data_IF_019798742524
#
_entry.id   IF_019798742524
#
_cell.length_a   1.000
_cell.length_b   1.000
_cell.length_c   1.000
_cell.angle_alpha   90.00
_cell.angle_beta   90.00
_cell.angle_gamma   90.00
#
_symmetry.space_group_name_H-M   'P 1'
#
loop_
_entity.id
_entity.type
_entity.pdbx_description
1 polymer ?
#
# COMPACT_ATOMS: atom_id res chain seq x y z
N UNK A 1 8.23 -19.02 48.44
CA UNK A 1 8.06 -19.08 47.35
C UNK A 1 7.13 -17.36 46.91
N UNK A 2 7.67 -16.92 46.25
CA UNK A 2 6.72 -15.59 45.87
C UNK A 2 6.73 -15.35 44.87
N UNK A 3 5.29 -15.97 44.48
CA UNK A 3 4.77 -15.36 43.09
C UNK A 3 4.59 -13.76 42.60
N UNK A 4 5.53 -13.31 42.06
CA UNK A 4 5.80 -12.21 41.35
C UNK A 4 4.66 -11.81 40.02
N UNK A 5 3.12 -11.45 40.40
CA UNK A 5 2.36 -11.18 39.69
C UNK A 5 2.91 -10.00 38.44
N UNK A 6 2.88 -10.57 37.46
CA UNK A 6 3.55 -10.05 35.95
C UNK A 6 2.71 -8.57 36.10
N UNK A 7 2.95 -7.30 36.60
CA UNK A 7 2.64 -6.17 36.12
C UNK A 7 2.29 -6.18 34.62
N UNK A 8 0.83 -5.94 34.24
CA UNK A 8 0.52 -5.51 33.02
C UNK A 8 1.03 -3.64 32.57
N UNK A 9 1.73 -3.97 32.20
CA UNK A 9 2.41 -2.23 31.63
C UNK A 9 2.05 -2.68 30.93
N UNK A 10 0.48 -1.16 30.59
CA UNK A 10 0.24 -0.67 29.92
C UNK A 10 1.10 0.08 28.86
N UNK A 11 1.32 0.01 27.52
CA UNK A 11 2.03 1.32 26.79
C UNK A 11 1.69 2.74 27.47
N UNK A 12 2.32 3.29 27.68
CA UNK A 12 1.86 4.66 27.85
C UNK A 12 1.98 5.57 26.85
N UNK A 13 1.83 5.03 25.73
CA UNK A 13 1.65 5.63 24.27
C UNK A 13 -0.45 5.72 24.48
N UNK A 14 -0.89 7.26 24.56
CA UNK A 14 -1.71 7.34 23.91
C UNK A 14 -2.61 6.92 22.86
N UNK A 15 -3.55 5.80 22.74
CA UNK A 15 -4.07 5.40 21.33
C UNK A 15 -3.95 6.97 20.42
N UNK A 16 -3.87 7.09 19.32
CA UNK A 16 -4.18 7.68 17.93
C UNK A 16 -5.43 7.93 17.99
N UNK A 17 -6.14 9.00 18.04
CA UNK A 17 -7.48 9.18 17.96
C UNK A 17 -7.54 9.89 15.75
N UNK A 18 -8.79 9.98 15.98
CA UNK A 18 -8.90 10.53 14.75
C UNK A 18 -8.77 11.98 14.05
N UNK A 19 -8.82 12.73 15.21
CA UNK A 19 -7.94 14.06 15.22
C UNK A 19 -6.36 14.15 14.61
N UNK A 20 -5.70 13.18 15.50
CA UNK A 20 -4.33 12.99 14.91
C UNK A 20 -3.96 12.21 13.95
N UNK A 21 -4.80 11.04 13.10
CA UNK A 21 -5.12 10.71 11.88
C UNK A 21 -5.25 11.78 10.62
N UNK A 22 -6.27 12.72 10.91
CA UNK A 22 -6.79 13.82 9.60
C UNK A 22 -5.57 14.52 10.14
N UNK A 23 -4.76 15.25 11.12
CA UNK A 23 -3.96 16.17 11.38
C UNK A 23 -2.54 15.40 10.29
N UNK A 24 -2.62 14.54 11.08
CA UNK A 24 -0.72 13.21 9.85
C UNK A 24 -1.18 13.62 8.49
N UNK A 25 -2.29 13.25 8.10
CA UNK A 25 -3.05 12.54 6.67
C UNK A 25 -2.69 14.17 5.91
N UNK A 26 -2.97 15.62 6.36
CA UNK A 26 -2.97 17.19 5.84
C UNK A 26 -1.64 17.10 6.13
N UNK A 27 -1.02 16.96 7.15
CA UNK A 27 0.46 16.92 7.01
C UNK A 27 1.47 16.29 5.90
N UNK A 28 1.36 15.37 5.85
CA UNK A 28 1.42 14.25 4.33
C UNK A 28 1.47 14.48 3.17
N UNK A 29 -0.14 14.70 3.04
CA UNK A 29 -0.66 16.07 1.92
C UNK A 29 0.48 17.18 1.39
N UNK A 30 0.68 18.02 1.57
CA UNK A 30 1.64 19.62 1.67
C UNK A 30 3.03 18.91 1.71
N UNK A 31 3.23 18.26 2.67
CA UNK A 31 4.78 17.49 2.13
C UNK A 31 5.26 16.81 1.09
N UNK A 32 4.44 15.69 0.25
CA UNK A 32 3.93 15.03 -0.42
C UNK A 32 4.08 15.97 -2.24
N UNK A 33 3.28 17.56 -2.10
CA UNK A 33 3.54 17.88 -2.91
C UNK A 33 4.57 18.75 -2.86
N UNK A 34 5.17 19.45 -2.28
CA UNK A 34 7.01 19.77 -1.63
C UNK A 34 7.81 19.09 -2.01
N UNK A 35 7.26 17.84 -1.79
CA UNK A 35 8.80 16.70 -1.96
C UNK A 35 8.62 16.54 -3.45
N UNK A 36 7.63 16.83 -3.96
CA UNK A 36 7.95 16.42 -5.69
C UNK A 36 9.64 17.35 -6.46
N UNK A 37 8.93 18.97 -6.09
CA UNK A 37 9.69 20.51 -6.16
C UNK A 37 11.56 19.86 -5.93
N UNK A 38 11.59 18.86 -4.71
CA UNK A 38 13.31 18.65 -4.38
C UNK A 38 13.79 17.55 -5.38
N UNK A 39 12.87 17.07 -5.72
CA UNK A 39 13.76 15.46 -6.68
C UNK A 39 14.02 15.80 -7.76
N UNK A 40 15.17 15.98 -7.73
CA UNK A 40 16.43 16.52 -9.21
C UNK A 40 17.42 15.15 -9.20
N UNK A 41 16.76 14.47 -9.97
CA UNK A 41 17.78 12.86 -10.29
C UNK A 41 18.61 13.27 -11.79
N UNK A 42 19.77 13.62 -11.24
CA UNK A 42 20.26 13.42 -12.36
C UNK A 42 21.17 12.08 -13.42
N UNK A 43 20.97 12.10 -14.38
CA UNK A 43 20.99 10.67 -15.00
C UNK A 43 22.73 10.66 -15.28
N UNK A 44 23.14 9.65 -14.05
CA UNK A 44 24.36 9.39 -14.05
C UNK A 44 24.53 8.18 -13.77
N UNK A 45 26.17 7.26 -14.18
CA UNK A 45 26.12 6.05 -13.76
C UNK A 45 25.76 5.45 -12.85
N UNK A 46 25.22 3.97 -12.76
CA UNK A 46 24.37 3.25 -11.97
C UNK A 46 24.57 3.49 -10.28
N UNK A 47 26.24 3.55 -10.01
CA UNK A 47 26.60 3.63 -8.59
C UNK A 47 25.82 4.57 -8.12
N UNK A 48 26.24 5.70 -8.81
CA UNK A 48 25.62 7.12 -8.55
C UNK A 48 24.57 7.82 -8.11
N UNK A 49 23.87 6.76 -9.36
CA UNK A 49 22.40 6.80 -9.15
C UNK A 49 21.44 6.13 -7.88
N UNK A 50 22.41 5.43 -7.75
CA UNK A 50 21.68 4.41 -5.86
C UNK A 50 21.87 5.27 -4.71
N UNK A 51 23.29 5.86 -5.50
CA UNK A 51 23.76 6.78 -4.05
C UNK A 51 22.54 8.20 -4.17
N UNK A 52 22.96 8.70 -5.15
CA UNK A 52 21.69 10.13 -5.01
C UNK A 52 20.23 9.75 -4.53
N UNK A 53 19.85 8.45 -4.83
CA UNK A 53 18.32 7.84 -4.39
C UNK A 53 18.03 7.93 -2.91
N UNK A 54 19.61 6.98 -2.56
CA UNK A 54 19.57 6.51 -1.07
C UNK A 54 20.07 8.07 -0.52
N UNK A 55 20.23 9.14 -0.60
CA UNK A 55 20.22 10.24 0.01
C UNK A 55 19.32 10.73 -0.05
N UNK A 56 18.24 10.87 -1.03
CA UNK A 56 17.00 11.36 -0.80
C UNK A 56 16.01 10.94 0.12
N UNK A 57 16.34 9.73 0.69
CA UNK A 57 15.90 9.11 2.25
C UNK A 57 16.75 9.00 3.45
N UNK A 58 18.17 9.86 3.11
CA UNK A 58 18.55 9.39 4.29
C UNK A 58 18.43 9.94 5.72
N UNK A 59 17.70 11.49 5.35
CA UNK A 59 16.98 12.49 6.39
C UNK A 59 15.83 12.08 6.59
N UNK A 60 15.02 11.55 6.49
CA UNK A 60 13.42 10.58 6.71
C UNK A 60 12.79 11.98 6.60
N UNK A 61 12.76 12.92 6.00
CA UNK A 61 11.97 13.86 5.69
C UNK A 61 10.96 13.83 4.46
N UNK A 62 11.58 12.79 3.28
CA UNK A 62 10.56 12.27 2.22
C UNK A 62 9.79 11.12 2.85
N UNK A 63 8.81 11.40 2.15
CA UNK A 63 7.28 10.40 2.29
C UNK A 63 7.65 9.30 1.50
N UNK A 64 8.37 8.06 1.61
CA UNK A 64 9.30 7.43 0.73
C UNK A 64 10.14 6.20 1.31
N UNK A 65 10.98 5.74 0.65
CA UNK A 65 12.13 4.98 0.70
C UNK A 65 12.42 4.60 0.00
N UNK A 66 14.12 4.33 -0.10
CA UNK A 66 14.89 3.64 -0.87
C UNK A 66 14.39 2.07 -1.12
N UNK A 67 14.55 1.52 -1.96
CA UNK A 67 14.54 0.37 -2.75
C UNK A 67 15.46 -0.22 -3.40
N UNK A 68 16.32 -1.23 -3.17
CA UNK A 68 17.45 -2.08 -3.48
C UNK A 68 17.27 -3.10 -4.90
N UNK A 69 16.48 -2.63 -5.42
CA UNK A 69 15.78 -3.93 -6.02
C UNK A 69 16.44 -3.81 -8.04
N UNK A 70 16.86 -4.41 -8.73
CA UNK A 70 17.07 -4.47 -9.82
C UNK A 70 16.17 -2.98 -10.61
N UNK A 71 16.60 -1.99 -11.26
CA UNK A 71 15.90 -1.45 -12.09
C UNK A 71 15.09 -0.21 -10.90
N UNK A 72 14.44 -0.46 -9.78
CA UNK A 72 13.82 0.24 -9.27
C UNK A 72 14.49 0.61 -7.47
N UNK A 73 14.81 1.64 -7.43
CA UNK A 73 15.80 2.46 -6.75
C UNK A 73 15.05 3.12 -5.48
N UNK A 74 14.07 3.36 -5.92
CA UNK A 74 13.07 3.81 -5.10
C UNK A 74 11.48 4.16 -4.79
N UNK A 75 10.90 4.73 -3.73
CA UNK A 75 9.37 4.89 -3.53
C UNK A 75 9.01 6.11 -3.59
N UNK A 76 8.05 6.88 -3.69
CA UNK A 76 7.75 7.94 -3.01
C UNK A 76 5.88 8.10 -3.02
N UNK A 77 5.89 8.60 -2.16
CA UNK A 77 4.40 8.99 -2.29
C UNK A 77 4.72 10.42 -2.42
N UNK A 78 3.08 10.61 -4.14
CA UNK A 78 2.82 11.46 -4.50
C UNK A 78 1.08 11.89 -3.64
N UNK A 79 0.49 13.33 -4.13
CA UNK A 79 -0.50 13.90 -3.71
C UNK A 79 -1.06 14.23 -4.36
N UNK A 80 -2.21 13.89 -5.52
CA UNK A 80 -2.84 14.70 -6.48
C UNK A 80 -4.06 15.79 -5.93
N UNK A 81 -3.32 17.29 -6.01
CA UNK A 81 -4.43 17.53 -5.17
C UNK A 81 -5.78 18.13 -5.81
N UNK A 82 -5.93 17.81 -7.42
CA UNK A 82 -7.32 17.50 -8.27
C UNK A 82 -7.95 16.75 -8.11
N UNK A 83 -7.80 15.60 -7.64
CA UNK A 83 -8.42 14.44 -7.06
C UNK A 83 -8.71 14.01 -5.86
N UNK A 84 -7.69 14.50 -4.88
CA UNK A 84 -7.89 14.30 -3.62
C UNK A 84 -7.21 13.37 -3.19
N UNK A 85 -6.02 12.66 -3.58
CA UNK A 85 -5.73 10.92 -3.45
C UNK A 85 -4.41 10.99 -3.28
N UNK A 86 -3.62 10.13 -2.83
CA UNK A 86 -2.49 9.47 -2.93
C UNK A 86 -1.67 8.67 -3.88
N UNK A 87 -0.87 8.54 -4.14
CA UNK A 87 -0.45 7.59 -5.00
C UNK A 87 1.30 6.99 -4.70
N UNK A 88 1.49 5.68 -4.97
CA UNK A 88 2.74 5.45 -4.95
C UNK A 88 3.33 6.11 -6.54
N UNK A 89 4.81 6.12 -6.63
CA UNK A 89 5.35 6.50 -7.50
C UNK A 89 7.11 5.98 -7.54
N UNK A 90 7.53 5.68 -8.49
CA UNK A 90 8.55 4.70 -8.66
C UNK A 90 9.81 5.35 -9.21
N UNK A 91 10.97 5.72 -8.67
CA UNK A 91 12.26 5.98 -9.17
C UNK A 91 12.98 4.72 -9.82
N UNK A 92 12.04 4.67 -10.97
CA UNK A 92 12.76 3.26 -11.75
C UNK A 92 13.42 3.36 -13.23
N UNK A 93 14.58 2.86 -13.56
CA UNK A 93 14.73 2.76 -14.80
C UNK A 93 13.75 1.84 -15.54
N UNK A 94 13.22 2.40 -16.81
CA UNK A 94 12.08 1.91 -17.90
C UNK A 94 13.30 1.98 -18.97
N UNK A 95 13.15 0.70 -20.20
CA UNK A 95 14.11 0.88 -20.93
C UNK A 95 14.80 1.39 -21.20
N UNK A 96 16.60 1.39 -20.28
CA UNK A 96 17.46 2.53 -20.28
C UNK A 96 17.01 3.63 -19.47
N UNK A 97 15.98 4.56 -19.81
CA UNK A 97 16.03 5.55 -19.49
C UNK A 97 15.19 5.64 -18.32
N UNK A 98 16.22 6.56 -17.27
CA UNK A 98 15.81 7.20 -15.63
C UNK A 98 14.19 7.67 -15.51
N UNK A 99 13.42 7.24 -15.32
CA UNK A 99 12.00 8.04 -15.07
C UNK A 99 11.45 7.68 -13.30
N UNK A 100 10.30 8.76 -13.12
CA UNK A 100 9.41 8.51 -12.58
C UNK A 100 8.11 7.63 -12.86
N UNK A 101 8.05 6.56 -12.10
CA UNK A 101 6.50 5.96 -12.88
C UNK A 101 5.61 6.13 -11.62
N UNK A 102 4.47 7.13 -11.97
CA UNK A 102 3.78 7.03 -11.40
C UNK A 102 2.25 5.78 -11.33
N UNK A 103 1.88 5.54 -9.98
CA UNK A 103 1.09 3.92 -9.80
C UNK A 103 -0.54 4.20 -10.40
N UNK A 104 -1.25 3.32 -11.34
CA UNK A 104 -2.08 3.49 -11.49
C UNK A 104 -3.25 3.64 -10.67
N UNK A 105 -2.72 2.77 -9.49
CA UNK A 105 -3.88 2.61 -8.15
C UNK A 105 -3.66 3.77 -7.38
N UNK A 106 -4.54 4.38 -6.82
CA UNK A 106 -5.01 5.97 -6.03
C UNK A 106 -5.32 5.09 -4.83
N UNK A 107 -5.18 5.99 -3.92
CA UNK A 107 -5.60 6.20 -2.36
C UNK A 107 -6.55 7.11 -1.58
N UNK A 108 -7.51 7.28 -1.18
CA UNK A 108 -8.21 7.96 -1.02
C UNK A 108 -7.57 8.55 0.42
N UNK A 109 -7.94 9.76 0.45
CA UNK A 109 -7.78 10.33 1.89
C UNK A 109 -8.32 9.73 2.89
N UNK A 110 -9.76 9.26 3.09
CA UNK A 110 -10.12 7.99 4.24
C UNK A 110 -9.17 6.47 3.92
N UNK A 111 -8.90 6.36 3.03
CA UNK A 111 -8.35 4.78 3.49
C UNK A 111 -7.16 4.87 3.92
N UNK A 112 -6.16 6.75 3.86
CA UNK A 112 -4.88 6.29 4.67
C UNK A 112 -5.12 6.96 6.21
N UNK A 113 -6.47 7.73 6.15
CA UNK A 113 -6.53 8.26 7.60
C UNK A 113 -6.90 6.78 8.36
N UNK A 114 -7.96 5.98 8.10
CA UNK A 114 -7.93 4.65 8.29
C UNK A 114 -7.16 3.78 8.76
N UNK A 115 -6.11 3.61 7.79
CA UNK A 115 -4.74 3.26 7.99
C UNK A 115 -3.43 3.66 9.28
N UNK A 116 -3.94 4.89 9.09
CA UNK A 116 -2.63 5.34 10.42
C UNK A 116 -3.79 5.10 11.56
N UNK A 117 -5.20 5.61 11.80
CA UNK A 117 -5.72 5.06 12.81
C UNK A 117 -5.64 3.73 13.46
N UNK A 118 -5.75 2.77 12.08
CA UNK A 118 -6.52 1.37 12.76
C UNK A 118 -4.86 0.59 12.77
N UNK A 119 -3.53 0.97 12.30
CA UNK A 119 -2.52 0.42 12.72
C UNK A 119 -1.33 1.75 14.15
N UNK A 120 -2.12 2.02 14.34
CA UNK A 120 -2.10 3.14 15.39
C UNK A 120 -0.32 3.33 14.69
N UNK A 121 -0.13 4.01 13.37
CA UNK A 121 1.23 4.54 13.01
C UNK A 121 1.88 6.04 13.64
N UNK A 122 2.70 5.69 14.41
CA UNK A 122 3.40 6.33 15.04
C UNK A 122 4.67 7.21 13.98
N UNK A 123 4.74 6.55 12.80
CA UNK A 123 5.82 7.18 11.68
C UNK A 123 5.06 7.17 10.31
N UNK A 124 3.96 8.34 9.86
CA UNK A 124 3.42 8.02 9.10
C UNK A 124 3.92 8.12 7.66
N UNK A 125 5.27 8.42 7.67
CA UNK A 125 5.83 8.60 6.38
C UNK A 125 5.84 7.73 5.71
N UNK A 126 6.60 6.81 6.42
CA UNK A 126 7.61 5.52 6.04
C UNK A 126 6.23 4.41 6.39
N UNK A 127 5.74 4.42 7.14
CA UNK A 127 4.39 3.35 7.15
C UNK A 127 3.21 3.56 6.05
N UNK A 128 2.84 4.93 5.81
CA UNK A 128 1.94 4.46 4.81
C UNK A 128 3.07 4.60 3.14
N UNK A 129 4.14 5.02 3.04
CA UNK A 129 4.94 4.74 1.58
C UNK A 129 4.89 3.08 1.77
N UNK A 130 5.14 2.32 2.75
CA UNK A 130 5.98 0.38 2.61
C UNK A 130 4.17 -0.22 2.46
N UNK A 131 3.15 1.02 2.90
CA UNK A 131 1.63 0.38 2.80
C UNK A 131 0.98 0.47 0.99
N UNK A 132 1.58 1.53 0.94
CA UNK A 132 0.95 1.94 -0.84
C UNK A 132 2.21 1.28 -1.60
N UNK A 133 3.30 0.91 -1.26
CA UNK A 133 4.34 0.15 -1.66
C UNK A 133 3.48 -1.49 -2.13
N UNK A 134 3.37 -2.02 -0.97
CA UNK A 134 2.33 -3.43 -0.86
C UNK A 134 1.32 -3.59 -1.58
N UNK A 135 0.80 -2.85 -2.26
CA UNK A 135 -0.47 -2.27 -2.94
C UNK A 135 -0.14 -2.48 -4.64
N UNK A 136 1.22 -1.87 -4.75
CA UNK A 136 1.25 -1.09 -6.07
C UNK A 136 2.74 -1.50 -6.91
N UNK A 137 3.62 -2.66 -5.85
CA UNK A 137 4.87 -2.95 -6.44
C UNK A 137 4.37 -4.16 -7.25
N UNK A 138 3.11 -4.55 -7.41
CA UNK A 138 3.19 -5.50 -8.31
C UNK A 138 3.32 -5.44 -9.88
N UNK A 139 3.13 -4.26 -9.99
CA UNK A 139 3.81 -3.35 -11.16
C UNK A 139 4.84 -3.88 -12.22
N UNK A 140 5.64 -4.02 -10.76
CA UNK A 140 7.28 -4.78 -11.45
C UNK A 140 7.45 -6.45 -11.32
N UNK A 141 6.57 -6.75 -10.09
CA UNK A 141 6.67 -8.63 -10.00
C UNK A 141 5.45 -8.91 -10.00
N UNK A 142 4.56 -9.10 -11.07
CA UNK A 142 2.92 -9.42 -11.40
C UNK A 142 2.76 -11.02 -10.72
N UNK A 143 4.03 -11.72 -10.39
CA UNK A 143 4.23 -13.25 -9.99
C UNK A 143 3.91 -13.53 -8.80
N UNK A 144 3.56 -12.04 -7.99
CA UNK A 144 3.16 -11.84 -6.72
C UNK A 144 2.25 -11.54 -6.02
N UNK A 145 1.41 -11.30 -7.08
CA UNK A 145 0.23 -9.81 -6.66
C UNK A 145 -1.06 -11.09 -5.98
N UNK A 146 -1.14 -11.00 -4.62
CA UNK A 146 -2.34 -11.70 -4.10
C UNK A 146 -3.49 -10.97 -3.77
N UNK A 147 -4.92 -10.90 -5.02
CA UNK A 147 -5.72 -10.07 -5.26
C UNK A 147 -6.93 -11.15 -5.01
N UNK A 148 -8.03 -10.67 -4.55
CA UNK A 148 -9.28 -11.31 -4.21
C UNK A 148 -10.20 -10.59 -4.53
N UNK A 149 -11.16 -11.19 -5.39
CA UNK A 149 -11.75 -10.53 -6.52
C UNK A 149 -13.60 -10.88 -5.77
N UNK A 150 -14.01 -9.60 -5.51
CA UNK A 150 -15.29 -9.90 -5.43
C UNK A 150 -16.04 -9.48 -6.02
N UNK A 151 -16.89 -10.70 -6.64
CA UNK A 151 -17.46 -10.70 -8.09
C UNK A 151 -18.87 -10.65 -7.74
N UNK A 152 -19.39 -10.69 -6.30
CA UNK A 152 -20.73 -9.99 -6.01
C UNK A 152 -20.36 -9.39 -4.65
N UNK A 153 -21.68 -8.54 -4.44
CA UNK A 153 -21.67 -7.91 -3.46
C UNK A 153 -21.90 -8.89 -2.65
N UNK A 154 -20.96 -9.40 -1.91
CA UNK A 154 -20.92 -10.32 -0.78
C UNK A 154 -21.58 -9.08 0.31
N UNK A 155 -22.74 -9.43 0.62
CA UNK A 155 -23.32 -8.27 1.90
C UNK A 155 -23.19 -7.59 2.75
N UNK A 156 -22.20 -7.05 2.47
CA UNK A 156 -21.14 -6.52 3.76
C UNK A 156 -21.47 -5.00 3.80
N UNK A 157 -22.54 -4.84 4.61
CA UNK A 157 -22.98 -3.03 4.56
C UNK A 157 -21.71 -2.00 5.11
N UNK A 158 -21.25 -1.29 3.64
CA UNK A 158 -20.28 -0.28 4.13
C UNK A 158 -18.91 -0.68 2.92
N UNK A 159 -19.56 -1.92 1.86
CA UNK A 159 -18.43 -1.98 1.24
C UNK A 159 -19.03 -1.67 -0.29
N UNK A 160 -20.16 -0.90 -0.71
CA UNK A 160 -20.38 -0.38 -1.56
C UNK A 160 -19.54 0.60 -2.89
N UNK A 161 -19.17 -0.39 -3.87
CA UNK A 161 -18.42 -0.03 -5.08
C UNK A 161 -17.19 -0.21 -4.95
N UNK A 162 -16.61 -1.57 -3.84
CA UNK A 162 -15.58 -2.19 -4.13
C UNK A 162 -15.56 -3.47 -5.07
N UNK A 163 -14.45 -4.07 -5.56
CA UNK A 163 -14.58 -5.01 -5.88
C UNK A 163 -13.26 -5.80 -5.95
N UNK A 164 -12.39 -5.33 -5.48
CA UNK A 164 -11.04 -6.20 -4.97
C UNK A 164 -10.46 -6.24 -3.86
N UNK A 165 -10.12 -6.88 -2.90
CA UNK A 165 -9.34 -6.51 -1.80
C UNK A 165 -8.03 -7.27 -2.04
N UNK A 166 -7.21 -6.60 -1.17
CA UNK A 166 -5.68 -6.99 -1.10
C UNK A 166 -5.19 -6.69 0.21
N UNK A 167 -4.37 -8.05 0.67
CA UNK A 167 -3.82 -8.37 1.56
C UNK A 167 -2.87 -7.17 2.01
N UNK A 168 -2.51 -6.33 3.52
CA UNK A 168 -0.83 -5.50 3.69
C UNK A 168 -0.22 -6.71 4.98
N UNK A 169 0.37 -6.94 4.26
CA UNK A 169 1.73 -7.76 4.90
C UNK A 169 2.85 -7.22 5.51
N UNK A 170 2.92 -7.56 7.00
CA UNK A 170 3.85 -6.67 7.66
C UNK A 170 5.26 -7.69 7.38
N UNK A 171 6.54 -7.04 7.89
CA UNK A 171 8.08 -7.90 7.28
C UNK A 171 8.27 -9.41 7.93
N UNK A 172 7.64 -9.97 8.48
CA UNK A 172 7.47 -11.23 9.00
C UNK A 172 5.91 -11.98 8.31
N UNK A 173 5.62 -11.66 6.94
CA UNK A 173 4.45 -11.91 6.50
C UNK A 173 2.69 -11.73 6.86
N UNK A 174 3.14 -11.52 8.42
CA UNK A 174 1.96 -11.51 9.22
C UNK A 174 0.75 -10.85 8.74
N UNK A 175 -0.35 -10.85 8.53
CA UNK A 175 -1.34 -10.07 8.15
C UNK A 175 -1.56 -9.08 8.99
N UNK A 176 -1.68 -7.78 8.72
CA UNK A 176 -1.55 -6.64 9.25
C UNK A 176 -3.78 -5.72 9.45
N UNK A 177 -3.70 -5.90 7.90
CA UNK A 177 -5.33 -6.05 7.80
C UNK A 177 -5.39 -6.56 6.18
N UNK A 178 -6.56 -5.28 5.35
CA UNK A 178 -6.64 -5.47 3.73
C UNK A 178 -7.01 -4.44 3.11
N UNK A 179 -6.64 -3.84 2.10
CA UNK A 179 -7.05 -2.64 1.31
C UNK A 179 -8.01 -3.14 0.25
N UNK A 180 -9.35 -2.74 0.61
CA UNK A 180 -10.48 -2.89 -0.46
C UNK A 180 -10.68 -1.41 -1.50
N UNK A 181 -10.51 -1.83 -2.77
CA UNK A 181 -10.30 -1.03 -3.68
C UNK A 181 -11.51 -1.34 -4.76
N UNK A 182 -11.53 -0.29 -5.61
CA UNK A 182 -12.47 -0.11 -6.63
C UNK A 182 -11.76 0.06 -7.94
N UNK A 183 -11.91 -1.09 -8.69
CA UNK A 183 -11.67 -0.95 -10.59
C UNK A 183 -11.90 0.25 -11.27
N UNK A 184 -11.10 0.14 -12.29
CA UNK A 184 -11.48 1.49 -13.28
C UNK A 184 -11.15 1.06 -14.16
N UNK A 185 -12.33 0.46 -15.21
CA UNK A 185 -12.12 -0.13 -16.14
C UNK A 185 -11.88 0.74 -17.45
N UNK A 186 -11.31 0.69 -18.69
CA UNK A 186 -11.15 1.54 -19.62
C UNK A 186 -13.16 1.83 -20.29
N UNK A 187 -12.50 2.26 -21.14
CA UNK A 187 -14.40 2.98 -21.82
C UNK A 187 -15.04 1.77 -22.34
N UNK A 188 -14.55 1.22 -22.95
CA UNK A 188 -15.03 -0.21 -23.60
C UNK A 188 -15.24 -1.49 -22.31
N UNK A 189 -14.64 -1.56 -21.18
CA UNK A 189 -15.16 -2.27 -19.99
C UNK A 189 -14.23 -3.58 -20.65
N UNK A 190 -13.44 -3.93 -21.18
CA UNK A 190 -12.39 -4.85 -21.55
C UNK A 190 -11.40 -5.07 -21.18
N UNK A 191 -10.81 -4.15 -20.25
CA UNK A 191 -9.51 -4.46 -19.03
C UNK A 191 -9.40 -3.39 -17.99
N UNK A 192 -8.91 -3.75 -17.02
CA UNK A 192 -9.08 -2.71 -15.84
C UNK A 192 -7.64 -1.78 -16.02
N UNK A 193 -7.53 -0.72 -15.94
CA UNK A 193 -6.67 0.74 -16.51
C UNK A 193 -6.09 0.98 -15.10
N UNK A 194 -7.02 1.23 -13.95
CA UNK A 194 -6.44 1.83 -13.17
C UNK A 194 -7.07 1.12 -11.68
N UNK A 195 -7.10 2.08 -9.98
CA UNK A 195 -7.85 1.23 -9.30
C UNK A 195 -7.99 2.38 -8.26
N UNK A 196 -8.76 2.38 -7.21
CA UNK A 196 -9.22 3.45 -6.37
C UNK A 196 -9.28 2.72 -5.24
N UNK A 197 -8.15 2.55 -4.10
CA UNK A 197 -8.50 2.06 -2.37
C UNK A 197 -8.98 3.19 -1.89
N UNK A 198 -10.44 2.67 -1.39
CA UNK A 198 -11.26 3.36 -0.75
C UNK A 198 -11.38 3.02 0.56
N UNK A 199 -10.80 2.02 1.43
CA UNK A 199 -10.78 1.95 2.69
C UNK A 199 -9.46 0.90 2.97
N UNK A 200 -9.46 0.86 4.40
CA UNK A 200 -8.55 -0.11 4.82
C UNK A 200 -8.80 -0.76 6.00
N UNK A 201 -9.08 -1.51 6.40
CA UNK A 201 -9.67 -2.92 7.48
C UNK A 201 -8.37 -3.42 8.42
N UNK A 202 -8.05 -3.04 9.08
CA UNK A 202 -7.17 -4.39 10.39
C UNK A 202 -7.74 -5.33 10.94
N UNK A 203 -6.82 -6.23 11.39
CA UNK A 203 -6.95 -7.65 11.41
C UNK A 203 -8.21 -7.87 12.42
N UNK A 204 -8.15 -6.80 13.35
CA UNK A 204 -9.36 -6.97 14.56
C UNK A 204 -10.76 -6.86 14.37
N UNK A 205 -11.01 -6.19 13.00
CA UNK A 205 -12.05 -5.60 11.93
C UNK A 205 -12.33 -6.86 11.29
N UNK A 206 -11.45 -7.34 10.50
CA UNK A 206 -11.48 -8.31 9.37
C UNK A 206 -12.09 -9.60 10.23
N UNK A 207 -11.80 -10.04 11.68
CA UNK A 207 -12.97 -10.46 11.85
C UNK A 207 -14.88 -11.10 12.27
N UNK A 208 -14.51 -9.55 11.92
CA UNK A 208 -16.50 -9.45 11.99
C UNK A 208 -16.92 -10.33 10.56
N UNK A 209 -18.15 -10.46 10.79
CA UNK A 209 -18.68 -11.45 9.81
C UNK A 209 -18.60 -11.22 8.30
N UNK A 210 -19.04 -10.10 8.57
CA UNK A 210 -18.59 -8.97 7.13
C UNK A 210 -17.87 -9.38 6.21
N UNK A 211 -16.82 -9.86 6.72
CA UNK A 211 -15.59 -9.77 6.05
C UNK A 211 -15.05 -11.12 6.29
N UNK A 212 -16.05 -12.58 6.78
CA UNK A 212 -15.70 -13.69 7.03
C UNK A 212 -15.01 -14.36 5.56
N UNK A 213 -16.32 -14.60 4.43
CA UNK A 213 -15.80 -14.73 3.53
C UNK A 213 -14.32 -14.50 2.41
N UNK A 214 -13.72 -13.17 2.41
CA UNK A 214 -12.73 -12.58 2.33
C UNK A 214 -11.77 -13.40 3.09
N UNK A 215 -11.53 -13.41 4.31
CA UNK A 215 -10.83 -14.38 5.18
C UNK A 215 -10.39 -15.18 4.80
N UNK A 216 -11.62 -16.33 4.63
CA UNK A 216 -11.91 -17.62 4.00
C UNK A 216 -11.38 -17.85 2.88
N UNK A 217 -10.76 -16.80 1.41
CA UNK A 217 -10.50 -16.97 0.21
C UNK A 217 -9.02 -16.65 0.71
N UNK A 218 -8.63 -15.41 1.52
CA UNK A 218 -6.70 -15.46 1.70
C UNK A 218 -6.67 -16.16 2.19
N UNK A 219 -7.22 -17.00 3.07
CA UNK A 219 -6.68 -18.50 3.68
C UNK A 219 -6.69 -19.45 3.03
N UNK A 220 -7.45 -20.03 2.11
CA UNK A 220 -7.22 -20.47 1.03
C UNK A 220 -6.05 -20.15 0.01
N UNK A 221 -5.85 -19.06 -0.13
CA UNK A 221 -4.89 -18.28 -1.27
C UNK A 221 -3.62 -18.80 -0.53
N UNK A 222 -3.40 -18.38 0.46
CA UNK A 222 -2.32 -18.44 1.39
C UNK A 222 -1.98 -19.76 1.98
N UNK A 223 -2.54 -20.66 1.58
CA UNK A 223 -2.71 -21.99 1.99
C UNK A 223 -1.69 -23.23 0.67
N UNK A 224 -2.87 -22.56 -0.57
CA UNK A 224 -2.14 -22.83 -1.65
C UNK A 224 -1.01 -22.37 -2.09
N UNK A 225 -0.30 -21.14 -1.56
CA UNK A 225 0.70 -20.45 -1.86
C UNK A 225 1.86 -21.34 -1.13
N UNK A 226 1.72 -21.60 -0.32
CA UNK A 226 2.65 -22.28 1.00
C UNK A 226 2.71 -23.39 0.69
N UNK A 227 1.78 -24.86 -0.15
CA UNK A 227 2.11 -25.81 -0.01
C UNK A 227 2.24 -25.96 -1.19
N UNK A 228 2.65 -25.11 -2.40
CA UNK A 228 3.61 -24.98 -3.77
C UNK A 228 2.27 -25.85 -5.56
N UNK A 229 0.98 -25.66 -4.62
CA UNK A 229 -0.16 -25.98 -4.84
C UNK A 229 -0.47 -25.21 -6.10
N UNK A 230 -0.03 -24.04 -6.12
CA UNK A 230 -0.28 -23.10 -6.54
C UNK A 230 0.42 -22.78 -8.50
N UNK A 231 -0.68 -23.89 -8.58
CA UNK A 231 -0.75 -23.61 -10.52
C UNK A 231 -1.94 -22.47 -10.03
N UNK A 232 -1.67 -20.98 -9.63
CA UNK A 232 -2.85 -20.18 -9.22
C UNK A 232 -2.22 -19.29 -11.01
N UNK A 233 -3.84 -19.83 -11.74
CA UNK A 233 -3.84 -18.84 -13.00
C UNK A 233 -4.18 -17.56 -11.96
N UNK A 234 -3.69 -17.24 -11.49
CA UNK A 234 -3.88 -15.63 -11.08
C UNK A 234 -4.53 -15.15 -11.72
N UNK A 235 -5.52 -14.46 -11.48
CA UNK A 235 -6.24 -13.30 -12.56
C UNK A 235 -5.46 -11.93 -12.15
N UNK A 236 -4.79 -12.46 -13.72
CA UNK A 236 -4.23 -11.30 -14.44
C UNK A 236 -5.20 -10.51 -14.44
N UNK A 237 -5.22 -9.23 -13.08
CA UNK A 237 -5.54 -7.85 -13.42
C UNK A 237 -4.34 -7.42 -14.91
N UNK A 238 -4.54 -7.78 -16.01
CA UNK A 238 -4.30 -7.00 -17.54
C UNK A 238 -3.57 -5.25 -16.56
N UNK A 239 -3.00 -5.26 -16.26
CA UNK A 239 -2.24 -3.63 -15.43
C UNK A 239 -0.71 -3.76 -16.42
N UNK A 240 -1.15 -3.45 -17.92
CA UNK A 240 -0.74 -3.06 -18.74
C UNK A 240 0.92 -3.33 -18.95
N UNK A 241 1.18 -3.69 -19.72
CA UNK A 241 2.10 -3.48 -20.98
C UNK A 241 1.47 -3.12 -22.53
N UNK A 242 1.37 -2.21 -22.66
CA UNK A 242 0.97 -1.71 -23.82
C UNK A 242 1.86 -0.44 -24.33
#
# INVERSE_FOLDING_TARGET
MSTTASKFVLDPTLPIDQKYSVKARKFLQRECVENLKKIHIKEKGEKNLRKQVKNLFQDKTMSGFYIDEKNIYGMIVLFDESSLKFAGAYIARVNGVLSIYDSNIRFSVHSVERLILRLQMKKPRLGIAKAIHSVTKYLFCPEKDFAINIEEKWRTPGLNEVDIAKPYLGDNDELLGMFFLTSISNLNCTRVEAGVVKTFVDTNKLREEQYSKCMEVYEAQRNAFISGKANVEMSRMDLLMS
#
